data_IF_620300224800
#
_entry.id   IF_620300224800
#
_cell.length_a   1.000
_cell.length_b   1.000
_cell.length_c   1.000
_cell.angle_alpha   90.00
_cell.angle_beta   90.00
_cell.angle_gamma   90.00
#
_symmetry.space_group_name_H-M   'P 1'
#
loop_
_entity.id
_entity.type
_entity.pdbx_description
1 polymer ?
#
# COMPACT_ATOMS: atom_id res chain seq x y z
N UNK A 1 1.50 -34.21 8.52
CA UNK A 1 1.95 -33.16 8.41
C UNK A 1 0.47 -32.36 8.66
N UNK A 2 -0.17 -32.84 10.01
CA UNK A 2 -1.91 -32.51 10.35
C UNK A 2 -1.67 -31.42 10.99
N UNK A 3 -0.71 -31.12 11.91
CA UNK A 3 -0.52 -29.86 12.48
C UNK A 3 -0.62 -28.73 11.67
N UNK A 4 -0.03 -28.93 10.64
CA UNK A 4 0.17 -28.07 9.41
C UNK A 4 -0.82 -27.74 8.29
N UNK A 5 -1.52 -28.96 8.16
CA UNK A 5 -2.78 -28.84 7.76
C UNK A 5 -3.71 -28.49 8.18
N UNK A 6 -4.02 -27.85 9.82
CA UNK A 6 -4.71 -27.25 10.72
C UNK A 6 -4.68 -25.57 10.31
N UNK A 7 -3.12 -25.37 10.66
CA UNK A 7 -2.81 -24.37 11.46
C UNK A 7 -2.86 -23.59 9.81
N UNK A 8 -2.43 -24.10 8.42
CA UNK A 8 -2.62 -23.08 7.24
C UNK A 8 -3.94 -22.78 6.68
N UNK A 9 -5.16 -23.53 7.15
CA UNK A 9 -6.52 -23.43 6.86
C UNK A 9 -7.16 -22.47 8.12
N UNK A 10 -6.45 -22.07 9.20
CA UNK A 10 -7.25 -21.75 10.19
C UNK A 10 -7.22 -20.20 10.06
N UNK A 11 -6.40 -19.15 9.98
CA UNK A 11 -6.21 -18.35 9.46
C UNK A 11 -7.35 -17.39 8.67
N UNK A 12 -7.43 -18.01 7.23
CA UNK A 12 -8.29 -17.26 5.94
C UNK A 12 -9.80 -18.16 6.35
N UNK A 13 -10.13 -19.15 7.27
CA UNK A 13 -11.36 -19.50 7.89
C UNK A 13 -12.18 -18.56 9.06
N UNK A 14 -10.78 -18.19 10.07
CA UNK A 14 -10.97 -17.14 11.01
C UNK A 14 -11.62 -15.69 10.80
N UNK A 15 -10.71 -14.97 9.45
CA UNK A 15 -10.81 -13.97 8.88
C UNK A 15 -12.31 -13.89 8.30
N UNK A 16 -12.41 -14.95 7.44
CA UNK A 16 -14.06 -15.18 6.90
C UNK A 16 -14.70 -15.14 8.04
N UNK A 17 -14.55 -16.01 8.62
CA UNK A 17 -15.70 -15.74 10.28
C UNK A 17 -16.00 -14.29 10.40
N UNK A 18 -14.81 -13.43 11.03
CA UNK A 18 -15.16 -12.49 11.49
C UNK A 18 -15.61 -11.23 10.83
N UNK A 19 -15.73 -11.09 9.25
CA UNK A 19 -15.90 -10.20 8.49
C UNK A 19 -17.47 -10.28 8.31
N UNK A 20 -18.04 -11.58 7.98
CA UNK A 20 -19.26 -12.35 8.53
C UNK A 20 -19.96 -12.10 10.08
N UNK A 21 -19.50 -12.08 10.63
CA UNK A 21 -20.00 -11.93 12.06
C UNK A 21 -20.16 -10.00 12.70
N UNK A 22 -19.23 -9.83 11.97
CA UNK A 22 -19.38 -8.02 12.66
C UNK A 22 -18.67 -7.17 11.45
N UNK A 23 -19.56 -7.42 10.23
CA UNK A 23 -19.47 -6.38 8.98
C UNK A 23 -19.00 -4.58 9.32
N UNK A 24 -19.39 -4.09 10.83
CA UNK A 24 -19.42 -3.03 11.07
C UNK A 24 -17.88 -2.42 11.42
N UNK A 25 -17.29 -3.45 11.80
CA UNK A 25 -15.39 -3.44 12.25
C UNK A 25 -14.33 -3.12 10.58
N UNK A 26 -15.13 -3.84 9.54
CA UNK A 26 -14.52 -3.96 8.30
C UNK A 26 -15.22 -3.33 7.15
N UNK A 27 -14.48 -2.89 6.45
CA UNK A 27 -15.04 -1.92 5.25
C UNK A 27 -15.24 -3.22 4.17
N UNK A 28 -15.52 -2.26 2.96
CA UNK A 28 -16.79 -3.16 2.13
C UNK A 28 -15.71 -4.30 1.48
N UNK A 29 -14.71 -3.88 1.22
CA UNK A 29 -13.51 -4.74 0.51
C UNK A 29 -13.57 -5.74 0.96
N UNK A 30 -12.71 -5.33 2.38
CA UNK A 30 -12.02 -6.36 3.71
C UNK A 30 -13.89 -7.31 3.80
N UNK A 31 -14.86 -7.12 3.96
CA UNK A 31 -16.00 -7.74 3.63
C UNK A 31 -15.87 -9.38 2.58
N UNK A 32 -15.64 -8.56 1.26
CA UNK A 32 -15.84 -9.10 0.10
C UNK A 32 -14.69 -10.33 0.14
N UNK A 33 -13.00 -9.84 0.41
CA UNK A 33 -11.88 -10.57 0.77
C UNK A 33 -12.40 -11.35 1.71
N UNK A 34 -13.09 -11.22 2.56
CA UNK A 34 -13.32 -11.84 3.70
C UNK A 34 -13.96 -13.79 3.14
N UNK A 35 -14.83 -13.00 2.16
CA UNK A 35 -16.22 -14.36 1.44
C UNK A 35 -14.91 -15.00 0.70
N UNK A 36 -13.52 -14.27 -0.01
CA UNK A 36 -12.61 -15.14 -0.99
C UNK A 36 -11.75 -16.11 0.21
N UNK A 37 -11.37 -14.81 1.29
CA UNK A 37 -10.44 -15.79 2.20
C UNK A 37 -10.97 -16.94 3.05
N UNK A 38 -12.32 -16.63 3.47
CA UNK A 38 -13.12 -17.64 3.57
C UNK A 38 -13.22 -19.21 2.94
N UNK A 39 -13.25 -18.93 1.56
CA UNK A 39 -13.31 -20.05 0.40
C UNK A 39 -12.26 -21.05 0.62
N UNK A 40 -11.48 -19.89 0.34
CA UNK A 40 -9.68 -20.43 0.29
C UNK A 40 -9.18 -21.08 1.17
N UNK A 41 -9.34 -20.31 2.33
CA UNK A 41 -9.56 -21.45 4.24
C UNK A 41 -10.14 -23.00 3.80
N UNK A 42 -11.11 -23.05 2.93
CA UNK A 42 -12.17 -24.06 3.20
C UNK A 42 -10.88 -25.59 2.40
N UNK A 43 -10.29 -24.77 1.09
CA UNK A 43 -9.33 -25.47 0.96
C UNK A 43 -8.17 -25.60 0.64
N UNK A 44 -7.25 -25.33 2.54
CA UNK A 44 -6.25 -24.82 3.25
C UNK A 44 -5.37 -24.02 1.95
N UNK A 45 -5.44 -22.99 1.68
CA UNK A 45 -4.77 -21.68 0.90
C UNK A 45 -5.24 -20.61 2.22
N UNK A 46 -4.00 -20.67 2.61
CA UNK A 46 -3.52 -19.39 3.51
C UNK A 46 -3.19 -18.15 2.79
N UNK A 47 -3.54 -17.85 1.75
CA UNK A 47 -3.04 -16.92 0.79
C UNK A 47 -4.25 -15.92 1.04
N UNK A 48 -5.50 -16.54 0.97
CA UNK A 48 -6.21 -15.63 1.74
C UNK A 48 -6.16 -14.65 2.81
N UNK A 49 -5.45 -15.06 3.96
CA UNK A 49 -5.28 -13.93 4.93
C UNK A 49 -4.03 -12.99 4.53
N UNK A 50 -3.46 -12.81 3.61
CA UNK A 50 -2.64 -12.01 3.31
C UNK A 50 -2.82 -10.51 2.73
N UNK A 51 -3.87 -10.53 1.70
CA UNK A 51 -4.74 -9.51 2.09
C UNK A 51 -5.48 -8.36 3.73
N UNK A 52 -5.34 -9.01 4.49
CA UNK A 52 -5.76 -8.74 5.69
C UNK A 52 -4.41 -8.11 6.12
N UNK A 53 -3.77 -8.81 6.49
CA UNK A 53 -2.43 -9.08 6.73
C UNK A 53 -1.65 -7.93 6.69
N UNK A 54 -1.62 -7.55 5.10
CA UNK A 54 -0.68 -6.38 4.48
C UNK A 54 -1.78 -4.93 5.14
N UNK A 55 -2.81 -5.15 4.94
CA UNK A 55 -3.39 -3.54 5.58
C UNK A 55 -3.36 -3.38 7.08
N UNK A 56 -3.49 -4.53 7.86
CA UNK A 56 -3.50 -4.53 9.68
C UNK A 56 -2.89 -5.24 9.98
N UNK A 57 -0.98 -5.41 9.40
CA UNK A 57 -0.18 -6.16 9.79
C UNK A 57 -0.36 -6.22 11.72
N UNK A 58 -0.11 -5.25 12.08
CA UNK A 58 0.16 -4.87 13.81
C UNK A 58 -0.97 -6.31 14.63
N UNK A 59 -2.05 -6.35 14.25
CA UNK A 59 -3.24 -6.38 14.59
C UNK A 59 -3.80 -8.08 14.02
N UNK A 60 -3.55 -8.17 12.82
CA UNK A 60 -4.18 -9.65 11.58
C UNK A 60 -2.90 -10.57 12.05
N UNK A 61 -1.41 -10.06 12.06
CA UNK A 61 -0.46 -11.49 12.13
C UNK A 61 -0.40 -11.91 13.87
N UNK A 62 -0.54 -11.37 14.67
CA UNK A 62 -0.67 -11.83 15.99
C UNK A 62 -1.89 -12.60 16.00
N UNK A 63 -3.22 -12.28 15.67
CA UNK A 63 -4.01 -12.96 16.19
C UNK A 63 -4.38 -14.28 14.92
N UNK A 64 -3.69 -14.30 13.97
CA UNK A 64 -3.64 -15.20 13.30
C UNK A 64 -2.21 -16.46 13.56
N UNK A 65 -1.84 -16.16 14.08
CA UNK A 65 -0.91 -17.08 15.10
C UNK A 65 -1.08 -17.58 16.30
N UNK A 66 -2.02 -16.83 16.91
CA UNK A 66 -3.02 -17.60 18.20
C UNK A 66 -3.59 -18.76 17.99
N UNK A 67 -4.73 -18.27 16.62
CA UNK A 67 -5.11 -19.15 16.47
C UNK A 67 -4.66 -20.56 15.65
N UNK A 68 -3.72 -19.99 14.75
CA UNK A 68 -3.35 -21.10 14.08
C UNK A 68 -2.28 -21.90 15.85
N UNK A 69 -1.74 -21.42 15.98
CA UNK A 69 -0.84 -22.07 17.47
C UNK A 69 -2.16 -23.15 18.03
N UNK A 70 -2.85 -22.72 18.63
CA UNK A 70 -4.09 -23.57 19.50
C UNK A 70 -4.97 -24.37 18.56
N UNK A 71 -4.80 -24.34 16.83
CA UNK A 71 -5.24 -25.53 16.25
C UNK A 71 -4.23 -26.15 15.85
N UNK A 72 -3.04 -25.84 15.73
CA UNK A 72 -1.92 -27.09 15.88
C UNK A 72 -1.98 -27.56 16.92
N UNK A 73 -1.95 -27.14 18.38
CA UNK A 73 -1.46 -27.88 19.31
C UNK A 73 -2.82 -28.93 19.99
N UNK A 74 -4.04 -28.72 19.49
CA UNK A 74 -5.54 -29.89 19.38
C UNK A 74 -5.16 -30.49 18.18
N UNK A 75 -4.94 -30.15 17.18
CA UNK A 75 -4.12 -31.17 16.39
C UNK A 75 -3.05 -32.08 16.42
N UNK A 76 -2.33 -31.66 16.91
CA UNK A 76 -0.88 -32.50 17.99
C UNK A 76 -1.68 -33.66 19.28
N UNK A 77 -2.44 -33.28 20.12
CA UNK A 77 -3.19 -33.58 21.03
C UNK A 77 -4.02 -35.02 20.58
N UNK A 78 -4.82 -34.43 19.23
CA UNK A 78 -5.94 -35.44 18.16
C UNK A 78 -4.77 -36.67 17.37
N UNK A 79 -3.70 -36.67 17.38
CA UNK A 79 -2.90 -37.50 16.47
C UNK A 79 -3.08 -37.18 14.99
N UNK A 80 -3.90 -35.81 14.58
CA UNK A 80 -4.43 -35.69 13.15
C UNK A 80 -3.37 -35.98 12.34
N UNK A 81 -3.14 -36.83 11.43
CA UNK A 81 -2.43 -37.37 10.36
C UNK A 81 -2.63 -36.71 9.11
N UNK A 82 -1.51 -35.80 8.20
CA UNK A 82 -2.00 -35.17 6.86
C UNK A 82 -1.17 -35.85 6.05
N UNK A 83 -1.47 -36.46 5.00
CA UNK A 83 -0.70 -37.32 3.48
C UNK A 83 -1.17 -36.89 2.23
N UNK A 84 -1.62 -35.31 2.28
CA UNK A 84 -1.23 -34.60 1.37
C UNK A 84 -0.38 -33.17 1.73
N UNK A 85 0.10 -32.49 0.44
CA UNK A 85 0.85 -31.41 0.81
C UNK A 85 0.22 -30.03 1.30
N UNK A 86 -0.93 -29.89 0.97
CA UNK A 86 -2.09 -28.94 1.51
C UNK A 86 -2.87 -29.03 2.34
N UNK A 87 -3.58 -28.86 3.33
CA UNK A 87 -4.64 -29.05 4.57
C UNK A 87 -6.49 -28.40 3.59
N UNK A 88 -6.95 -28.36 4.78
CA UNK A 88 -8.26 -27.80 4.81
C UNK A 88 -9.36 -28.77 4.70
N UNK A 89 -10.41 -27.98 5.20
CA UNK A 89 -12.04 -28.66 5.39
C UNK A 89 -12.54 -29.31 4.31
N UNK A 90 -12.15 -29.25 3.08
CA UNK A 90 -12.54 -29.90 1.85
C UNK A 90 -11.57 -31.19 1.37
N UNK A 91 -10.22 -31.17 1.55
CA UNK A 91 -9.34 -31.93 1.68
C UNK A 91 -9.09 -33.47 3.00
N UNK A 92 -10.00 -32.53 4.12
CA UNK A 92 -10.26 -33.44 4.72
C UNK A 92 -11.45 -34.68 4.74
N UNK A 93 -12.12 -33.89 3.89
CA UNK A 93 -13.50 -34.44 3.43
C UNK A 93 -13.05 -35.71 2.43
N UNK A 94 -12.01 -35.33 1.50
CA UNK A 94 -11.54 -36.17 0.09
C UNK A 94 -10.95 -37.04 0.88
N UNK A 95 -10.69 -37.68 2.15
CA UNK A 95 -9.66 -38.38 2.60
C UNK A 95 -8.28 -38.04 2.68
N UNK A 96 -7.81 -37.15 2.40
CA UNK A 96 -6.37 -36.49 2.50
C UNK A 96 -5.65 -36.34 4.03
N UNK A 97 -7.03 -36.47 4.89
CA UNK A 97 -6.36 -36.40 6.35
C UNK A 97 -6.90 -37.17 7.44
N UNK A 98 -5.91 -38.02 8.04
CA UNK A 98 -6.06 -39.16 9.45
C UNK A 98 -7.16 -38.40 10.56
N UNK A 99 -7.65 -39.07 11.30
CA UNK A 99 -8.99 -38.48 12.38
C UNK A 99 -8.72 -37.44 12.25
N UNK A 100 -10.17 -37.07 11.26
CA UNK A 100 -11.07 -36.24 10.51
C UNK A 100 -11.54 -35.15 11.87
N UNK A 101 -11.95 -36.44 12.92
CA UNK A 101 -13.35 -35.92 13.84
C UNK A 101 -12.15 -34.42 14.71
N UNK A 102 -10.71 -35.10 15.33
CA UNK A 102 -10.08 -34.51 15.77
C UNK A 102 -9.55 -33.14 15.05
N UNK A 103 -9.80 -32.91 13.51
CA UNK A 103 -9.22 -31.72 12.46
C UNK A 103 -9.99 -31.09 12.71
N UNK A 104 -11.52 -31.37 12.65
CA UNK A 104 -12.62 -30.95 12.33
C UNK A 104 -12.33 -29.73 13.88
N UNK A 105 -12.74 -30.22 15.15
CA UNK A 105 -12.27 -30.06 16.33
C UNK A 105 -11.42 -28.77 16.33
N UNK A 106 -10.07 -29.02 15.63
CA UNK A 106 -9.29 -28.24 16.12
C UNK A 106 -9.11 -27.01 14.95
N UNK A 107 -9.87 -26.97 13.55
CA UNK A 107 -9.98 -26.05 12.69
C UNK A 107 -10.88 -25.33 13.40
N UNK A 108 -11.79 -25.61 14.07
CA UNK A 108 -13.63 -24.79 14.49
C UNK A 108 -12.66 -23.93 15.70
N UNK A 109 -12.06 -24.45 16.61
CA UNK A 109 -11.58 -24.34 17.92
C UNK A 109 -10.74 -22.78 17.27
N UNK A 110 -9.62 -23.13 16.36
CA UNK A 110 -8.75 -22.12 16.14
C UNK A 110 -9.46 -20.95 15.35
N UNK A 111 -10.24 -21.16 14.71
CA UNK A 111 -10.39 -19.91 13.60
C UNK A 111 -11.61 -19.21 14.37
N UNK A 112 -12.22 -19.97 15.44
CA UNK A 112 -13.13 -19.12 16.60
C UNK A 112 -12.04 -18.17 17.02
N UNK A 113 -11.35 -18.62 17.97
CA UNK A 113 -9.95 -17.82 18.45
C UNK A 113 -9.72 -16.81 17.41
N UNK A 114 -9.04 -17.00 16.41
CA UNK A 114 -8.83 -15.87 15.05
C UNK A 114 -9.59 -15.07 14.94
N UNK A 115 -10.88 -15.40 14.93
CA UNK A 115 -12.13 -14.68 14.65
C UNK A 115 -12.16 -13.49 15.77
N UNK A 116 -12.00 -14.34 17.20
CA UNK A 116 -12.49 -13.78 18.36
C UNK A 116 -11.70 -12.32 18.69
N UNK A 117 -10.12 -12.74 18.32
CA UNK A 117 -8.87 -11.84 18.61
C UNK A 117 -8.57 -10.72 17.88
N UNK A 118 -9.41 -11.51 15.95
CA UNK A 118 -9.41 -10.40 15.67
C UNK A 118 -10.47 -9.11 15.54
N UNK A 119 -11.88 -9.69 16.42
CA UNK A 119 -12.75 -8.92 16.85
C UNK A 119 -12.28 -7.91 17.84
N UNK A 120 -11.34 -8.10 18.85
CA UNK A 120 -11.03 -7.54 19.99
C UNK A 120 -10.01 -6.88 19.27
N UNK A 121 -9.25 -6.87 19.19
CA UNK A 121 -8.00 -6.11 18.71
C UNK A 121 -8.39 -4.70 17.30
N UNK A 122 -9.22 -5.09 16.59
CA UNK A 122 -9.86 -4.57 15.52
C UNK A 122 -10.54 -3.33 16.20
N UNK A 123 -10.54 -2.07 16.32
CA UNK A 123 -10.99 -1.34 16.35
C UNK A 123 -12.05 -1.12 15.13
N UNK A 124 -13.18 0.06 15.34
CA UNK A 124 -14.21 0.18 14.26
C UNK A 124 -13.29 1.00 12.87
N UNK A 125 -13.55 0.39 12.00
CA UNK A 125 -12.73 0.80 10.74
C UNK A 125 -13.54 1.46 10.40
N UNK A 126 -13.38 3.30 10.03
CA UNK A 126 -14.58 3.88 8.64
C UNK A 126 -13.88 2.51 6.88
N UNK A 127 -15.33 2.56 6.86
CA UNK A 127 -15.60 1.84 6.11
C UNK A 127 -14.05 2.23 3.99
N UNK A 128 -13.06 1.67 4.20
CA UNK A 128 -12.41 1.56 3.05
C UNK A 128 -11.78 0.31 2.65
N UNK A 129 -12.63 -0.29 1.32
CA UNK A 129 -12.94 -0.90 0.80
C UNK A 129 -11.66 -1.79 -0.39
N UNK A 130 -10.63 -2.28 0.11
CA UNK A 130 -10.14 -3.04 -1.15
C UNK A 130 -10.80 -4.20 -1.60
N UNK A 131 -10.22 -3.67 -3.12
CA UNK A 131 -10.56 -5.44 -3.78
C UNK A 131 -9.81 -5.67 -4.54
N UNK A 132 -9.10 -7.25 -4.34
CA UNK A 132 -8.63 -8.19 -5.54
C UNK A 132 -8.79 -8.09 -6.50
N UNK A 133 -7.47 -7.99 -7.50
CA UNK A 133 -8.03 -8.52 -9.17
C UNK A 133 -8.18 -9.99 -9.39
N UNK A 134 -8.57 -10.47 -10.16
CA UNK A 134 -9.17 -11.80 -11.02
C UNK A 134 -7.44 -12.50 -11.16
N UNK A 135 -7.67 -13.92 -10.55
CA UNK A 135 -6.35 -14.70 -10.90
C UNK A 135 -7.11 -15.24 -12.36
N UNK A 136 -5.81 -14.43 -12.86
CA UNK A 136 -5.52 -15.06 -14.42
C UNK A 136 -5.47 -16.24 -14.58
N UNK A 137 -5.48 -17.60 -14.85
CA UNK A 137 -4.62 -18.86 -15.30
C UNK A 137 -3.90 -18.88 -16.39
N UNK A 138 -2.72 -18.45 -16.42
CA UNK A 138 -1.77 -17.85 -17.86
C UNK A 138 -0.45 -19.32 -16.69
N UNK A 139 -0.26 -20.21 -17.88
CA UNK A 139 1.15 -21.33 -17.68
C UNK A 139 2.19 -20.72 -17.49
N UNK A 140 2.70 -20.86 -16.93
CA UNK A 140 4.57 -20.94 -16.63
C UNK A 140 5.55 -21.40 -17.22
N UNK A 141 5.63 -20.84 -18.43
CA UNK A 141 6.71 -21.02 -19.32
C UNK A 141 8.23 -20.42 -18.67
N UNK A 142 9.00 -21.05 -18.27
CA UNK A 142 10.59 -21.14 -18.14
C UNK A 142 11.71 -20.38 -19.19
N UNK A 143 12.13 -19.32 -19.40
CA UNK A 143 13.64 -19.60 -19.80
C UNK A 143 14.47 -18.29 -19.10
N UNK A 144 15.73 -19.52 -18.80
CA UNK A 144 17.42 -18.53 -18.19
C UNK A 144 17.92 -17.81 -18.94
N UNK A 145 18.38 -16.75 -19.12
CA UNK A 145 19.93 -16.91 -19.79
C UNK A 145 20.47 -15.68 -18.51
N UNK A 146 21.86 -15.58 -18.56
CA UNK A 146 22.73 -15.02 -17.94
C UNK A 146 23.94 -14.10 -18.79
N UNK A 147 24.54 -12.95 -18.00
CA UNK A 147 25.86 -12.40 -18.62
C UNK A 147 25.77 -11.22 -17.93
N UNK A 148 26.82 -10.61 -16.94
CA UNK A 148 27.57 -10.82 -16.62
C UNK A 148 28.73 -9.61 -16.73
N UNK A 149 29.08 -9.13 -16.04
CA UNK A 149 30.53 -8.72 -16.29
C UNK A 149 30.79 -6.73 -17.01
N UNK A 150 30.96 -5.54 -16.87
CA UNK A 150 32.99 -5.23 -16.16
C UNK A 150 32.64 -4.05 -16.20
N UNK A 151 33.38 -3.32 -15.11
CA UNK A 151 34.26 -2.22 -14.46
C UNK A 151 34.76 -1.38 -15.59
N UNK A 152 34.50 0.07 -15.49
CA UNK A 152 36.11 0.70 -15.36
C UNK A 152 36.11 2.27 -14.76
N UNK A 153 36.84 2.55 -14.40
CA UNK A 153 36.97 3.83 -13.44
C UNK A 153 37.69 4.89 -14.40
N UNK A 154 37.94 6.63 -13.95
CA UNK A 154 38.55 7.75 -13.36
C UNK A 154 38.29 8.86 -14.23
N UNK A 155 38.00 9.90 -12.78
CA UNK A 155 38.99 10.84 -12.22
C UNK A 155 39.22 12.55 -13.37
N UNK A 156 38.42 13.33 -12.38
CA UNK A 156 39.28 14.53 -11.82
C UNK A 156 39.57 15.40 -13.04
N UNK A 157 39.24 16.65 -13.40
CA UNK A 157 39.85 18.00 -12.66
C UNK A 157 39.35 19.25 -13.61
N UNK A 158 38.53 20.09 -12.75
CA UNK A 158 38.95 21.26 -12.21
C UNK A 158 38.96 22.28 -13.54
N UNK A 159 38.45 23.49 -13.18
CA UNK A 159 38.60 24.90 -13.50
C UNK A 159 37.87 25.98 -12.76
N UNK A 160 38.09 26.84 -11.57
CA UNK A 160 37.74 28.24 -10.99
C UNK A 160 37.70 29.50 -11.98
N UNK A 161 36.71 30.21 -11.53
CA UNK A 161 36.98 31.83 -11.38
C UNK A 161 35.59 32.07 -12.32
N UNK A 162 34.99 33.14 -12.26
CA UNK A 162 35.53 34.40 -11.47
C UNK A 162 33.71 34.62 -10.61
N UNK A 163 33.98 35.01 -9.28
CA UNK A 163 33.06 36.12 -8.61
C UNK A 163 32.03 37.12 -9.67
N UNK A 164 31.04 37.87 -9.29
CA UNK A 164 30.54 38.90 -8.19
C UNK A 164 29.20 39.18 -7.88
N UNK A 165 29.21 38.57 -6.17
CA UNK A 165 28.13 39.67 -5.35
C UNK A 165 26.70 39.93 -6.13
N UNK A 166 25.41 39.49 -5.29
CA UNK A 166 24.38 40.25 -4.71
C UNK A 166 23.83 39.50 -3.47
N UNK A 167 24.04 39.73 -2.40
CA UNK A 167 22.56 39.89 -1.30
C UNK A 167 22.36 38.78 -0.50
N UNK A 168 22.31 38.90 0.83
CA UNK A 168 21.51 37.96 1.85
C UNK A 168 20.57 37.48 1.43
N UNK A 169 20.80 35.78 1.58
CA UNK A 169 19.31 35.63 2.10
C UNK A 169 20.13 33.74 2.78
N UNK A 170 19.18 33.78 3.57
CA UNK A 170 19.62 32.44 4.63
C UNK A 170 20.10 30.95 3.94
N UNK A 171 20.96 30.96 4.57
CA UNK A 171 21.57 29.71 4.29
C UNK A 171 20.75 28.28 5.07
N UNK A 172 19.62 27.71 4.03
CA UNK A 172 18.91 26.57 4.10
C UNK A 172 18.02 26.19 2.55
N UNK A 173 19.37 26.36 1.48
CA UNK A 173 18.47 26.52 0.24
C UNK A 173 18.46 25.12 -0.77
N UNK A 174 18.59 23.95 0.33
CA UNK A 174 18.92 22.87 -0.89
C UNK A 174 17.82 21.70 -0.03
N UNK A 175 16.81 21.33 0.20
CA UNK A 175 16.43 20.71 1.29
C UNK A 175 14.51 20.83 1.36
N UNK A 176 14.39 22.08 0.48
CA UNK A 176 12.75 22.28 0.47
C UNK A 176 12.07 21.63 -0.58
N UNK A 177 11.25 20.25 -0.78
CA UNK A 177 10.94 19.90 -2.10
C UNK A 177 9.06 20.74 -1.55
N UNK A 178 8.60 20.98 -0.90
CA UNK A 178 7.69 21.72 -0.22
C UNK A 178 7.29 23.73 -0.80
N UNK A 179 6.55 23.68 -1.79
CA UNK A 179 6.30 25.31 -1.96
C UNK A 179 4.94 25.27 -1.82
N UNK A 180 4.46 26.68 -1.12
CA UNK A 180 2.98 26.92 -0.92
C UNK A 180 2.36 27.34 -2.47
N UNK A 181 3.15 27.46 -3.32
CA UNK A 181 2.84 27.87 -4.77
C UNK A 181 1.85 27.07 -5.49
N UNK A 182 2.80 25.68 -5.09
CA UNK A 182 1.95 24.46 -5.71
C UNK A 182 1.37 23.45 -5.09
N UNK A 183 0.31 24.02 -4.22
CA UNK A 183 -0.72 23.26 -3.08
C UNK A 183 -1.68 24.21 -3.51
N UNK A 184 -2.79 23.35 -3.86
CA UNK A 184 -4.00 23.78 -4.16
C UNK A 184 -5.13 23.72 -3.10
N UNK A 185 -6.56 23.49 -2.84
CA UNK A 185 -7.23 23.34 -2.38
C UNK A 185 -8.38 23.28 -3.68
N UNK A 186 -9.21 21.87 -4.02
CA UNK A 186 -10.34 22.54 -5.05
C UNK A 186 -11.73 21.99 -4.14
N UNK A 187 -13.29 21.87 -4.26
CA UNK A 187 -14.21 20.67 -4.57
C UNK A 187 -15.16 20.03 -5.28
N UNK A 188 -14.26 20.86 -6.84
CA UNK A 188 -14.81 19.91 -7.75
C UNK A 188 -14.58 18.42 -7.65
N UNK A 189 -15.99 18.22 -8.70
CA UNK A 189 -15.70 17.07 -8.52
C UNK A 189 -14.59 16.10 -10.29
N UNK A 190 -13.86 15.96 -9.58
CA UNK A 190 -12.45 15.82 -11.20
C UNK A 190 -12.28 14.21 -11.07
N UNK A 191 -11.36 13.78 -12.46
CA UNK A 191 -10.91 12.94 -12.65
C UNK A 191 -9.86 12.25 -12.21
N UNK A 192 -8.94 11.32 -12.03
CA UNK A 192 -7.26 11.12 -12.11
C UNK A 192 -6.59 12.11 -12.57
N UNK A 193 -6.78 11.89 -14.13
CA UNK A 193 -6.48 12.75 -15.36
C UNK A 193 -6.41 13.94 -15.39
N UNK A 194 -7.68 14.57 -15.09
CA UNK A 194 -7.50 15.96 -14.86
C UNK A 194 -6.79 16.91 -13.68
N UNK A 195 -6.73 16.17 -12.69
CA UNK A 195 -6.05 16.33 -11.61
C UNK A 195 -4.60 16.26 -11.86
N UNK A 196 -3.80 15.46 -12.58
CA UNK A 196 -2.80 14.90 -12.78
C UNK A 196 -2.20 16.24 -13.94
N UNK A 197 -2.84 16.28 -15.04
CA UNK A 197 -2.45 17.72 -15.68
C UNK A 197 -2.88 19.08 -15.10
N UNK A 198 -3.36 19.17 -14.07
CA UNK A 198 -3.73 20.72 -13.28
C UNK A 198 -2.38 20.34 -12.65
N UNK A 199 -2.00 19.59 -11.90
CA UNK A 199 -0.68 19.92 -11.16
C UNK A 199 0.72 19.72 -12.09
N UNK A 200 0.36 19.00 -12.70
CA UNK A 200 1.55 19.63 -13.99
C UNK A 200 1.47 20.84 -14.39
N UNK A 201 0.32 21.62 -14.84
CA UNK A 201 0.38 23.09 -15.50
C UNK A 201 1.05 23.90 -14.13
N UNK A 202 0.34 23.68 -12.85
CA UNK A 202 0.85 24.59 -11.82
C UNK A 202 2.24 24.29 -11.52
N UNK A 203 3.22 23.18 -11.89
CA UNK A 203 4.79 22.76 -11.90
C UNK A 203 5.04 23.90 -13.47
N UNK A 204 5.00 23.61 -14.19
CA UNK A 204 5.00 24.44 -15.03
C UNK A 204 4.91 26.04 -15.04
N UNK A 205 4.03 26.65 -14.51
CA UNK A 205 3.43 28.12 -14.47
C UNK A 205 4.57 28.87 -12.94
N UNK A 206 5.53 27.47 -12.33
CA UNK A 206 6.11 27.81 -11.52
C UNK A 206 7.49 28.10 -11.48
N UNK A 207 7.41 27.14 -12.95
CA UNK A 207 9.14 27.13 -13.27
C UNK A 207 9.94 25.89 -13.29
N UNK A 208 9.00 24.81 -12.47
CA UNK A 208 9.52 23.60 -11.75
C UNK A 208 10.17 22.44 -12.85
N UNK A 209 9.51 22.78 -13.94
CA UNK A 209 9.55 21.78 -15.04
C UNK A 209 9.82 22.72 -16.83
N UNK A 210 10.66 22.04 -17.48
CA UNK A 210 10.84 22.44 -18.81
C UNK A 210 9.59 22.41 -20.19
N UNK A 211 9.38 20.98 -19.69
CA UNK A 211 8.15 20.41 -20.85
C UNK A 211 7.01 19.73 -19.95
N UNK A 212 5.79 19.91 -20.16
CA UNK A 212 4.77 19.70 -19.18
C UNK A 212 3.94 18.01 -19.96
N UNK A 213 4.25 17.71 -21.58
CA UNK A 213 4.24 16.73 -22.22
C UNK A 213 5.17 15.74 -21.60
N UNK A 214 6.22 15.90 -21.80
CA UNK A 214 7.08 14.73 -21.04
C UNK A 214 7.04 14.18 -19.69
N UNK A 215 6.34 15.17 -18.78
CA UNK A 215 6.54 14.84 -17.39
C UNK A 215 5.15 13.73 -17.54
N UNK A 216 4.14 14.48 -18.08
CA UNK A 216 2.98 13.66 -18.12
C UNK A 216 3.20 12.45 -18.48
N UNK A 217 3.53 12.14 -19.77
CA UNK A 217 4.10 10.79 -20.26
C UNK A 217 4.44 10.12 -19.00
N UNK A 218 5.67 10.66 -18.43
CA UNK A 218 5.88 9.82 -17.65
C UNK A 218 5.25 9.26 -16.58
N UNK A 219 4.68 10.78 -15.44
CA UNK A 219 3.39 10.04 -14.89
C UNK A 219 2.19 8.80 -15.12
N UNK A 220 1.73 9.21 -16.25
CA UNK A 220 0.86 8.05 -16.46
C UNK A 220 1.68 6.76 -17.33
N UNK A 221 3.15 6.59 -17.76
CA UNK A 221 3.83 5.49 -17.82
C UNK A 221 3.67 4.85 -16.33
N UNK A 222 3.98 5.48 -15.38
CA UNK A 222 4.02 5.21 -14.13
C UNK A 222 2.62 4.29 -13.07
N UNK A 223 1.56 5.49 -13.72
CA UNK A 223 0.17 5.09 -13.31
C UNK A 223 -0.05 3.81 -13.63
N UNK A 224 0.42 3.30 -15.10
CA UNK A 224 -0.35 2.48 -16.07
C UNK A 224 -0.13 0.89 -15.16
N UNK A 225 1.17 1.12 -14.95
CA UNK A 225 2.19 -0.36 -14.21
C UNK A 225 1.09 -0.32 -12.96
N UNK A 226 0.48 0.69 -12.20
CA UNK A 226 -0.48 0.13 -11.24
C UNK A 226 -0.66 1.74 -10.57
N UNK A 227 -2.27 2.04 -9.79
CA UNK A 227 -2.42 3.20 -9.39
C UNK A 227 -1.38 3.34 -8.24
N UNK A 228 -1.30 4.84 -8.57
CA UNK A 228 -1.00 5.58 -7.39
C UNK A 228 -1.63 6.24 -5.84
N UNK A 229 -2.88 5.82 -6.14
CA UNK A 229 -3.99 5.74 -5.06
C UNK A 229 -3.74 5.00 -4.20
N UNK A 230 -2.86 4.87 -2.85
CA UNK A 230 -2.73 3.95 -2.57
C UNK A 230 -4.02 3.73 -0.85
N UNK A 231 -4.79 3.92 -1.10
CA UNK A 231 -6.09 4.50 -0.18
C UNK A 231 -5.74 5.26 0.81
N UNK A 232 -6.83 4.90 1.41
CA UNK A 232 -6.84 6.15 2.75
C UNK A 232 -6.99 7.48 2.52
N UNK A 233 -7.68 7.94 1.65
CA UNK A 233 -7.74 9.14 0.72
C UNK A 233 -7.07 9.56 0.64
N UNK A 234 -5.66 9.31 -0.50
CA UNK A 234 -4.41 9.78 -0.32
C UNK A 234 -4.18 9.10 -1.50
N UNK A 235 -3.48 9.95 -2.73
CA UNK A 235 -2.84 9.25 -4.00
C UNK A 235 -1.68 10.13 -4.17
N UNK A 236 -0.31 9.15 -4.80
CA UNK A 236 1.35 9.59 -4.70
C UNK A 236 1.79 9.52 -5.99
N UNK A 237 1.24 10.04 -7.03
CA UNK A 237 1.90 9.96 -8.43
C UNK A 237 2.58 10.63 -7.95
N UNK A 238 3.40 9.91 -9.38
CA UNK A 238 5.55 10.11 -8.96
C UNK A 238 5.61 9.92 -10.58
N UNK A 239 6.96 10.33 -11.08
CA UNK A 239 7.61 10.35 -11.79
C UNK A 239 9.46 10.55 -11.74
N UNK A 240 10.36 10.06 -12.33
CA UNK A 240 11.76 10.49 -13.11
C UNK A 240 11.62 11.35 -13.96
N UNK A 241 11.97 12.40 -14.00
CA UNK A 241 11.78 12.98 -15.53
C UNK A 241 13.15 13.88 -15.79
N UNK A 242 13.99 14.20 -17.10
CA UNK A 242 15.18 14.83 -17.21
C UNK A 242 14.77 16.20 -17.07
N UNK A 243 13.10 16.59 -17.33
CA UNK A 243 12.53 17.57 -17.69
C UNK A 243 12.47 18.51 -16.42
N UNK A 244 12.71 18.00 -15.34
CA UNK A 244 12.12 18.59 -13.61
C UNK A 244 13.35 19.42 -13.43
N UNK A 245 13.48 20.30 -12.95
CA UNK A 245 14.75 21.24 -12.87
C UNK A 245 15.14 20.69 -11.64
N UNK A 246 14.10 20.22 -10.23
CA UNK A 246 14.58 20.31 -9.15
C UNK A 246 13.29 19.11 -8.33
N UNK A 247 14.06 18.63 -7.29
CA UNK A 247 12.72 18.02 -6.57
C UNK A 247 11.56 18.99 -6.09
N UNK A 248 10.46 18.00 -6.36
CA UNK A 248 9.19 19.26 -6.02
C UNK A 248 7.79 18.09 -5.71
N UNK A 249 7.39 18.54 -4.85
CA UNK A 249 5.84 18.01 -4.24
C UNK A 249 4.86 19.10 -4.45
N UNK A 250 4.15 18.60 -5.60
CA UNK A 250 3.09 19.80 -6.04
C UNK A 250 1.67 19.06 -5.26
N UNK A 251 0.58 19.48 -4.35
CA UNK A 251 -0.68 19.13 -3.34
C UNK A 251 -1.32 19.36 -4.17
N UNK A 252 -2.79 18.95 -4.28
CA UNK A 252 -3.89 19.03 -4.33
C UNK A 252 -4.85 18.27 -2.88
N UNK A 253 -5.47 19.13 -2.69
CA UNK A 253 -6.45 19.10 -1.44
C UNK A 253 -7.86 18.94 -1.70
N UNK A 254 -8.68 17.88 -2.11
CA UNK A 254 -9.71 18.33 -3.04
C UNK A 254 -11.16 17.46 -1.71
N UNK A 255 -12.05 18.42 -1.27
CA UNK A 255 -12.68 18.04 -0.46
C UNK A 255 -14.61 16.88 -0.67
N UNK A 256 -14.43 17.64 -2.34
CA UNK A 256 -15.11 16.31 -2.86
C UNK A 256 -14.86 14.71 -3.32
N UNK A 257 -13.48 14.78 -3.16
CA UNK A 257 -12.81 13.65 -3.42
C UNK A 257 -12.27 13.05 -5.03
N UNK A 258 -11.47 12.80 -5.51
CA UNK A 258 -11.18 11.93 -7.06
C UNK A 258 -11.52 10.73 -7.48
N UNK A 259 -12.02 10.81 -8.91
CA UNK A 259 -12.19 9.59 -8.93
C UNK A 259 -10.53 8.78 -9.90
N UNK A 260 -10.03 7.88 -9.08
CA UNK A 260 -8.88 7.62 -8.85
C UNK A 260 -8.20 6.20 -9.08
N UNK A 261 -9.64 5.34 -8.86
CA UNK A 261 -9.57 3.92 -9.20
C UNK A 261 -8.64 3.55 -7.96
N UNK A 262 -8.73 4.18 -6.75
CA UNK A 262 -7.73 3.70 -5.48
C UNK A 262 -8.11 2.29 -5.27
N UNK A 263 -6.47 1.46 -4.76
CA UNK A 263 -6.48 0.45 -4.31
C UNK A 263 -8.16 -0.45 -3.16
N UNK A 264 -8.40 0.49 -2.29
CA UNK A 264 -9.34 0.90 -1.38
C UNK A 264 -10.55 1.36 -2.24
N UNK A 265 -11.31 1.87 -2.86
CA UNK A 265 -12.05 2.37 -3.35
C UNK A 265 -12.47 3.70 -2.76
N UNK A 266 -11.56 4.31 -2.13
CA UNK A 266 -11.77 5.64 -1.66
C UNK A 266 -11.54 6.70 -2.45
N UNK A 267 -12.34 7.96 -2.37
CA UNK A 267 -12.06 9.02 -3.55
C UNK A 267 -10.55 10.06 -3.04
N UNK A 268 -9.32 10.19 -2.87
CA UNK A 268 -8.42 10.16 -2.53
C UNK A 268 -8.95 12.00 -2.26
N UNK A 269 -8.80 12.52 -1.50
CA UNK A 269 -8.89 13.56 -0.88
C UNK A 269 -7.67 14.37 -0.74
N UNK A 270 -6.79 14.01 -0.65
CA UNK A 270 -5.40 14.89 -0.99
C UNK A 270 -4.25 14.10 -1.68
N UNK A 271 -3.59 14.49 -2.69
CA UNK A 271 -2.93 14.05 -3.62
C UNK A 271 -1.71 15.10 -3.71
N UNK A 272 -0.71 13.75 -3.51
CA UNK A 272 0.77 14.91 -3.90
C UNK A 272 1.69 14.02 -4.64
N UNK A 273 1.70 14.65 -6.04
CA UNK A 273 2.43 14.48 -7.31
C UNK A 273 3.74 15.01 -6.64
N UNK A 274 4.75 14.07 -7.09
CA UNK A 274 5.92 14.01 -6.50
C UNK A 274 7.57 13.55 -8.16
N UNK A 275 7.79 14.43 -8.45
CA UNK A 275 8.56 14.67 -9.61
C UNK A 275 9.95 14.95 -9.10
N UNK A 276 10.66 14.13 -9.96
CA UNK A 276 12.45 14.00 -9.49
C UNK A 276 13.24 14.08 -10.81
N UNK A 277 14.34 15.10 -10.62
CA UNK A 277 15.07 14.89 -11.82
C UNK A 277 16.00 13.41 -12.09
N UNK A 278 15.78 13.22 -13.33
CA UNK A 278 16.63 11.46 -13.58
C UNK A 278 17.58 11.58 -13.32
N UNK A 279 18.58 12.39 -12.79
CA UNK A 279 20.14 12.66 -12.11
C UNK A 279 19.79 12.56 -10.83
N UNK A 280 19.11 12.83 -9.53
CA UNK A 280 19.00 12.82 -8.59
C UNK A 280 19.59 11.81 -7.67
N UNK A 281 20.06 12.14 -6.74
CA UNK A 281 20.81 11.23 -5.57
C UNK A 281 19.76 10.87 -4.64
N UNK A 282 20.13 10.12 -4.21
CA UNK A 282 19.49 8.91 -3.51
C UNK A 282 18.86 9.61 -1.75
N UNK A 283 19.21 11.45 -1.54
CA UNK A 283 18.41 12.36 -1.13
C UNK A 283 17.52 12.35 -0.66
N UNK A 284 16.73 12.37 -2.06
CA UNK A 284 15.63 12.59 -2.00
C UNK A 284 14.68 11.42 -2.19
N UNK A 285 14.61 10.31 -1.99
CA UNK A 285 14.22 8.95 -2.23
C UNK A 285 14.05 8.68 -0.49
N UNK A 286 15.11 9.40 0.45
CA UNK A 286 14.94 9.44 1.67
C UNK A 286 13.51 10.55 2.16
N UNK A 287 13.47 11.29 1.37
CA UNK A 287 12.21 12.08 1.60
C UNK A 287 10.92 12.04 0.91
N UNK A 288 10.59 10.70 0.57
CA UNK A 288 9.99 10.02 -0.34
C UNK A 288 9.33 9.14 0.72
N UNK A 289 10.78 8.21 1.03
CA UNK A 289 9.59 7.69 2.40
C UNK A 289 10.04 8.27 3.64
N UNK A 290 10.26 9.53 4.45
CA UNK A 290 9.82 10.38 5.50
C UNK A 290 8.09 11.24 4.83
N UNK A 291 7.59 11.34 3.63
CA UNK A 291 6.74 11.80 3.48
C UNK A 291 5.85 10.49 3.72
N UNK A 292 5.71 9.28 2.45
CA UNK A 292 4.61 8.12 2.68
C UNK A 292 4.60 7.40 4.45
N UNK A 293 5.65 7.85 5.12
CA UNK A 293 5.56 7.28 6.57
C UNK A 293 5.06 8.47 7.62
N UNK A 294 4.89 9.75 6.91
CA UNK A 294 4.00 10.33 7.88
C UNK A 294 2.21 10.54 7.27
N UNK A 295 2.17 10.05 5.69
CA UNK A 295 1.09 9.97 5.40
C UNK A 295 0.27 8.50 6.33
N UNK A 296 0.94 7.40 6.46
CA UNK A 296 0.34 6.75 7.63
C UNK A 296 0.05 7.13 8.61
N UNK A 297 0.52 7.75 8.83
CA UNK A 297 0.07 8.29 11.11
C UNK A 297 -1.31 8.80 10.51
N UNK A 298 -2.47 8.29 11.04
CA UNK A 298 -4.13 8.61 10.96
C UNK A 298 -3.95 10.27 11.78
N UNK A 299 -3.27 10.88 12.36
CA UNK A 299 -3.85 12.11 13.01
C UNK A 299 -3.05 13.34 11.85
N UNK A 300 -1.94 13.16 11.76
CA UNK A 300 -1.04 14.07 10.67
C UNK A 300 -1.97 13.67 8.94
N UNK A 301 -2.18 12.50 8.75
CA UNK A 301 -3.27 12.51 7.22
C UNK A 301 -4.61 13.27 7.52
N UNK A 302 -5.39 12.79 8.66
CA UNK A 302 -6.76 13.94 8.84
C UNK A 302 -6.69 15.14 8.70
N UNK A 303 -5.40 15.93 9.26
CA UNK A 303 -4.87 17.10 9.21
C UNK A 303 -5.25 18.03 8.11
N UNK A 304 -4.11 17.10 7.43
CA UNK A 304 -3.67 17.26 5.70
C UNK A 304 -4.86 17.35 4.74
N UNK A 305 -6.01 16.58 5.74
CA UNK A 305 -7.24 16.19 4.67
C UNK A 305 -8.17 17.72 4.84
N UNK A 306 -8.43 17.50 6.21
CA UNK A 306 -8.84 18.61 6.99
C UNK A 306 -8.75 20.14 6.78
N UNK A 307 -7.92 20.20 6.20
CA UNK A 307 -7.21 21.53 6.49
C UNK A 307 -7.88 22.80 5.60
N UNK A 308 -8.00 23.95 5.84
CA UNK A 308 -8.93 24.52 5.51
C UNK A 308 -8.23 25.38 4.32
N UNK A 309 -6.96 25.58 4.80
CA UNK A 309 -5.74 26.48 3.62
C UNK A 309 -4.76 26.26 3.48
N UNK A 310 -4.57 26.85 1.75
CA UNK A 310 -3.03 26.42 1.73
C UNK A 310 -1.74 26.60 2.87
N UNK A 311 -1.74 27.84 3.41
CA UNK A 311 -0.80 27.66 4.39
C UNK A 311 -0.90 26.39 5.65
N UNK A 312 -2.41 25.97 6.19
CA UNK A 312 -2.27 25.08 6.52
C UNK A 312 -1.43 23.46 6.19
N UNK A 313 -1.97 23.67 5.41
CA UNK A 313 -0.86 21.85 4.52
C UNK A 313 0.60 22.45 4.75
N UNK A 314 0.88 23.48 3.97
CA UNK A 314 2.19 23.96 3.95
C UNK A 314 2.85 23.80 5.71
N UNK A 315 2.79 24.35 6.45
CA UNK A 315 2.58 24.04 7.74
C UNK A 315 2.79 22.86 8.44
N UNK A 316 2.07 21.93 7.81
CA UNK A 316 2.07 20.36 8.24
C UNK A 316 2.96 19.75 7.42
N UNK A 317 3.36 19.99 5.92
CA UNK A 317 4.11 19.76 5.26
C UNK A 317 5.89 19.97 5.63
N UNK A 318 6.07 21.33 5.93
CA UNK A 318 7.34 21.80 6.38
C UNK A 318 7.83 21.21 7.58
N UNK A 319 7.45 20.90 8.58
CA UNK A 319 7.63 19.80 9.84
C UNK A 319 8.23 18.19 9.43
N UNK A 320 7.96 18.36 8.38
CA UNK A 320 8.33 16.34 7.67
C UNK A 320 9.67 16.46 7.36
#
# INVERSE_FOLDING_TARGET
MGMVAVAVCTPPIGLGLATFINKRKFNHGEVEMGKASFTMGLFGITEGAIPFAAQDPLRIIPANMIGSMIAAVIAAIGGVGDRVAHGGPIVAVLGGIDQILWFFIAVIVGSIVTMIVVLLMKRTAPAVAVHSSPMDTGVISENQAVSDESMTTNQEQLSQENKITHEQADDDNSERVFDKRVIELSDETMTRDTVINQLIDQLADHDYISNKSILKEAVMAREAESTTAIGMNVAIPHAKSSVVKQPIVAVLNNKAGVEWESLDGSLPKIIFLIVVPSQSNDVHLKLLQRLSRTLMNDDIRMQLINAQSKDEIYNILKAI
#
